data_IF_408242455682
#
_entry.id   IF_408242455682
#
_cell.length_a   1.000
_cell.length_b   1.000
_cell.length_c   1.000
_cell.angle_alpha   90.00
_cell.angle_beta   90.00
_cell.angle_gamma   90.00
#
_symmetry.space_group_name_H-M   'P 1'
#
loop_
_entity.id
_entity.type
_entity.pdbx_description
1 polymer ?
#
# COMPACT_ATOMS: atom_id res chain seq x y z
N UNK A 1 -5.26 -12.21 -26.32
CA UNK A 1 -4.46 -11.72 -25.37
C UNK A 1 -3.67 -10.19 -26.07
N UNK A 2 -3.24 -10.37 -27.27
CA UNK A 2 -2.52 -8.78 -27.38
C UNK A 2 -3.89 -8.09 -28.22
N UNK A 3 -4.60 -8.85 -29.17
CA UNK A 3 -5.64 -7.91 -29.31
C UNK A 3 -6.58 -7.21 -28.54
N UNK A 4 -6.91 -7.47 -27.43
CA UNK A 4 -7.73 -7.71 -26.26
C UNK A 4 -7.18 -6.49 -25.42
N UNK A 5 -5.74 -6.39 -25.37
CA UNK A 5 -4.76 -5.65 -24.42
C UNK A 5 -5.06 -4.54 -25.37
N UNK A 6 -4.85 -4.55 -27.00
CA UNK A 6 -4.35 -3.31 -28.03
C UNK A 6 -5.87 -2.19 -28.07
N UNK A 7 -6.99 -3.22 -27.52
CA UNK A 7 -8.16 -3.03 -27.94
C UNK A 7 -8.58 -1.75 -26.66
N UNK A 8 -8.21 -2.67 -25.62
CA UNK A 8 -8.69 -2.16 -24.01
C UNK A 8 -8.06 -0.73 -23.73
N UNK A 9 -6.62 -0.97 -24.14
CA UNK A 9 -5.88 -0.04 -24.02
C UNK A 9 -6.01 1.60 -25.08
N UNK A 10 -6.54 1.42 -26.19
CA UNK A 10 -7.02 2.25 -27.12
C UNK A 10 -8.34 2.86 -26.96
N UNK A 11 -9.26 2.15 -26.00
CA UNK A 11 -10.39 2.93 -26.17
C UNK A 11 -10.92 3.03 -24.80
N UNK A 12 -9.83 2.58 -23.48
CA UNK A 12 -9.67 3.15 -22.41
C UNK A 12 -9.22 4.49 -22.00
N UNK A 13 -8.51 4.85 -23.29
CA UNK A 13 -7.83 6.95 -23.08
C UNK A 13 -9.30 7.87 -23.18
N UNK A 14 -10.60 7.10 -23.81
CA UNK A 14 -11.98 7.44 -23.84
C UNK A 14 -12.55 7.43 -23.21
N UNK A 15 -12.61 6.26 -22.44
CA UNK A 15 -14.05 5.99 -21.90
C UNK A 15 -12.88 5.74 -20.31
N UNK A 16 -12.77 5.83 -19.82
CA UNK A 16 -11.75 5.62 -18.70
C UNK A 16 -11.91 7.46 -17.90
N UNK A 17 -11.21 8.73 -18.38
CA UNK A 17 -12.45 10.01 -18.33
C UNK A 17 -14.02 10.05 -17.90
N UNK A 18 -14.43 9.62 -18.73
CA UNK A 18 -15.86 9.73 -18.40
C UNK A 18 -16.52 8.97 -17.13
N UNK A 19 -16.01 7.76 -17.43
CA UNK A 19 -16.08 6.71 -16.00
C UNK A 19 -15.80 7.22 -14.63
N UNK A 20 -14.33 7.74 -14.61
CA UNK A 20 -14.02 8.42 -13.57
C UNK A 20 -14.47 9.50 -13.53
N UNK A 21 -14.89 10.40 -14.29
CA UNK A 21 -15.59 11.65 -13.51
C UNK A 21 -16.68 11.22 -13.27
N UNK A 22 -17.75 10.29 -13.79
CA UNK A 22 -19.41 10.22 -12.99
C UNK A 22 -18.79 9.19 -11.42
N UNK A 23 -17.65 8.82 -11.51
CA UNK A 23 -17.33 7.85 -10.20
C UNK A 23 -17.42 8.44 -9.09
N UNK A 24 -15.69 9.18 -9.25
CA UNK A 24 -14.88 9.65 -8.73
C UNK A 24 -14.59 11.25 -8.81
N UNK A 25 -14.68 11.45 -10.21
CA UNK A 25 -13.95 12.78 -10.24
C UNK A 25 -14.91 13.81 -10.23
N UNK A 26 -15.89 13.52 -10.08
CA UNK A 26 -16.82 14.83 -9.62
C UNK A 26 -16.91 14.48 -8.39
N UNK A 27 -16.44 14.18 -6.82
CA UNK A 27 -16.56 13.99 -5.62
C UNK A 27 -14.69 14.19 -4.93
N UNK A 28 -14.63 16.05 -4.62
CA UNK A 28 -13.93 16.43 -4.58
C UNK A 28 -13.08 15.45 -3.31
N UNK A 29 -13.51 14.67 -2.60
CA UNK A 29 -12.58 13.99 -1.52
C UNK A 29 -12.21 13.18 -1.81
N UNK A 30 -12.14 12.49 -3.05
CA UNK A 30 -11.44 11.31 -4.00
C UNK A 30 -10.33 11.95 -4.40
N UNK A 31 -10.22 13.49 -5.36
CA UNK A 31 -9.04 14.17 -5.29
C UNK A 31 -7.94 14.43 -4.24
N UNK A 32 -8.64 14.48 -2.66
CA UNK A 32 -7.44 14.58 -1.43
C UNK A 32 -6.85 13.19 -1.31
N UNK A 33 -7.39 11.82 -2.24
CA UNK A 33 -6.31 10.71 -2.05
C UNK A 33 -5.22 10.59 -3.08
N UNK A 34 -5.27 11.58 -4.18
CA UNK A 34 -4.63 11.66 -4.63
C UNK A 34 -3.24 12.00 -4.87
N UNK A 35 -2.11 11.17 -4.66
CA UNK A 35 -0.82 11.19 -4.58
C UNK A 35 -0.21 12.95 -5.26
N UNK A 36 0.40 13.50 -4.67
CA UNK A 36 1.07 15.09 -5.29
C UNK A 36 1.92 14.93 -6.97
N UNK A 37 2.51 13.63 -7.08
CA UNK A 37 3.33 13.56 -8.01
C UNK A 37 2.55 12.65 -9.32
N UNK A 38 0.94 12.69 -9.11
CA UNK A 38 0.06 12.46 -10.11
C UNK A 38 -1.42 13.43 -10.18
N UNK A 39 -1.21 14.26 -9.13
CA UNK A 39 -2.49 14.84 -9.04
C UNK A 39 -2.69 15.84 -10.14
N UNK A 40 -1.61 15.88 -10.92
CA UNK A 40 -2.35 17.01 -12.27
C UNK A 40 -2.24 16.35 -13.44
N UNK A 41 -1.27 15.31 -13.40
CA UNK A 41 -1.90 14.56 -14.44
C UNK A 41 -3.17 13.83 -14.05
N UNK A 42 -3.71 13.53 -13.28
CA UNK A 42 -4.56 12.68 -13.22
C UNK A 42 -5.89 13.91 -13.34
N UNK A 43 -5.96 15.12 -13.10
CA UNK A 43 -6.64 15.82 -13.36
C UNK A 43 -7.10 16.39 -14.68
N UNK A 44 -5.85 16.31 -15.18
CA UNK A 44 -5.46 17.10 -16.63
C UNK A 44 -6.41 15.88 -17.43
N UNK A 45 -6.03 14.82 -17.54
CA UNK A 45 -6.69 13.30 -18.19
C UNK A 45 -8.22 13.59 -17.65
N UNK A 46 -8.82 13.63 -16.69
CA UNK A 46 -9.92 13.95 -15.78
C UNK A 46 -11.05 14.52 -16.67
N UNK A 47 -10.43 15.69 -16.90
CA UNK A 47 -11.03 16.74 -17.54
C UNK A 47 -10.91 17.45 -18.81
N UNK A 48 -9.95 16.61 -19.68
CA UNK A 48 -9.84 17.01 -20.58
C UNK A 48 -11.05 17.29 -21.83
N UNK A 49 -11.39 18.68 -22.15
CA UNK A 49 -12.32 18.84 -23.49
C UNK A 49 -13.29 19.40 -22.37
N UNK A 50 -13.21 19.12 -21.42
CA UNK A 50 -14.79 19.69 -20.14
C UNK A 50 -14.48 20.62 -19.21
N UNK A 51 -13.19 21.17 -19.20
CA UNK A 51 -12.74 22.12 -18.11
C UNK A 51 -13.42 23.30 -17.67
N UNK A 52 -14.22 24.18 -19.28
CA UNK A 52 -15.31 24.98 -18.79
C UNK A 52 -16.35 24.41 -17.81
N UNK A 53 -17.08 23.25 -17.84
CA UNK A 53 -18.17 22.46 -17.36
C UNK A 53 -17.89 22.01 -15.40
N UNK A 54 -16.22 22.15 -15.50
CA UNK A 54 -16.11 21.84 -13.93
C UNK A 54 -15.13 22.94 -12.89
N UNK A 55 -14.86 24.12 -14.14
CA UNK A 55 -13.96 24.83 -13.71
C UNK A 55 -14.20 25.68 -12.54
N UNK A 56 -15.10 25.15 -11.31
CA UNK A 56 -15.43 25.48 -10.20
C UNK A 56 -15.01 24.48 -8.87
N UNK A 57 -15.52 22.99 -9.56
CA UNK A 57 -14.42 21.81 -9.22
C UNK A 57 -12.94 21.94 -9.01
N UNK A 58 -12.45 22.33 -10.20
CA UNK A 58 -11.41 21.82 -10.64
C UNK A 58 -10.67 23.23 -9.59
N UNK A 59 -11.03 24.55 -9.61
CA UNK A 59 -10.46 25.15 -8.72
C UNK A 59 -10.39 24.99 -7.46
N UNK A 60 -11.43 24.28 -6.38
CA UNK A 60 -11.35 23.75 -5.41
C UNK A 60 -10.32 22.26 -4.79
N UNK A 61 -10.07 21.61 -6.09
CA UNK A 61 -9.26 20.43 -6.17
C UNK A 61 -7.85 20.69 -5.89
N UNK A 62 -7.54 22.01 -6.97
CA UNK A 62 -6.57 22.65 -7.29
C UNK A 62 -5.59 23.72 -5.70
N UNK A 63 -6.69 24.00 -4.70
CA UNK A 63 -6.32 24.79 -4.24
C UNK A 63 -6.27 24.24 -2.97
N UNK A 64 -6.83 22.64 -2.85
CA UNK A 64 -6.74 21.94 -1.80
C UNK A 64 -5.03 21.29 -2.10
N UNK A 65 -4.94 21.05 -3.21
CA UNK A 65 -3.82 20.35 -3.65
C UNK A 65 -2.26 21.24 -3.19
N UNK A 66 -2.24 22.75 -3.48
CA UNK A 66 -1.65 23.58 -3.80
C UNK A 66 -1.24 24.15 -2.00
N UNK A 67 -2.51 23.83 -1.41
CA UNK A 67 -2.66 23.76 0.33
C UNK A 67 -2.21 23.37 0.93
N UNK A 68 -2.17 21.95 0.85
CA UNK A 68 -2.61 20.91 1.58
C UNK A 68 -1.93 19.71 0.85
N UNK A 69 -2.48 18.98 -0.28
CA UNK A 69 -2.19 17.65 -0.46
C UNK A 69 -0.74 17.31 -1.22
N UNK A 70 0.33 18.77 -1.56
CA UNK A 70 1.57 18.89 -2.16
C UNK A 70 2.44 18.98 -1.15
N UNK A 71 1.57 19.31 0.57
CA UNK A 71 2.29 19.79 1.62
C UNK A 71 2.59 18.80 3.18
N UNK A 72 1.75 17.50 2.87
CA UNK A 72 1.47 16.98 4.13
C UNK A 72 2.28 16.29 4.44
N UNK A 73 3.70 16.32 4.00
CA UNK A 73 5.18 15.60 4.46
C UNK A 73 5.60 16.84 5.60
N UNK A 74 5.57 18.00 4.87
CA UNK A 74 5.85 19.00 5.55
C UNK A 74 5.34 19.77 6.43
N UNK A 75 4.10 20.04 6.37
CA UNK A 75 3.01 20.26 7.73
C UNK A 75 3.17 18.88 8.85
N UNK A 76 3.71 17.63 8.79
CA UNK A 76 4.00 16.69 9.48
C UNK A 76 4.91 17.44 10.65
N UNK A 77 6.03 17.58 9.85
CA UNK A 77 7.39 18.58 10.73
C UNK A 77 7.51 19.98 11.12
N UNK A 78 6.26 20.69 10.83
CA UNK A 78 5.84 21.85 11.30
C UNK A 78 5.39 21.47 12.62
N UNK A 79 4.19 20.52 12.47
CA UNK A 79 3.61 19.87 13.37
C UNK A 79 4.48 19.08 14.80
N UNK A 80 5.34 18.64 14.54
CA UNK A 80 6.21 17.86 15.37
C UNK A 80 7.24 18.88 16.42
N UNK A 81 7.70 19.99 15.07
CA UNK A 81 8.60 21.33 16.47
C UNK A 81 7.20 22.19 16.73
N UNK A 82 6.11 21.76 16.69
CA UNK A 82 5.10 22.77 17.46
C UNK A 82 4.69 21.97 18.72
N UNK A 83 5.22 20.88 18.54
CA UNK A 83 5.19 19.58 20.01
C UNK A 83 4.04 18.91 19.53
N UNK A 84 3.59 18.42 18.66
CA UNK A 84 2.93 17.69 18.10
C UNK A 84 3.11 16.08 18.75
N UNK A 85 2.96 15.14 18.94
CA UNK A 85 3.47 13.94 19.08
C UNK A 85 2.65 13.09 17.57
N UNK A 86 3.44 12.65 16.52
CA UNK A 86 3.28 11.89 15.40
C UNK A 86 3.39 10.77 15.25
N UNK A 87 2.73 9.66 15.17
CA UNK A 87 2.88 8.35 15.28
C UNK A 87 2.27 8.16 14.01
N UNK A 88 2.80 6.69 13.27
CA UNK A 88 2.14 5.84 12.24
C UNK A 88 2.05 4.56 11.88
N UNK A 89 1.29 3.43 12.13
CA UNK A 89 1.03 2.61 12.27
C UNK A 89 0.58 2.10 10.39
N UNK A 90 2.06 1.52 9.47
CA UNK A 90 1.82 0.92 8.33
C UNK A 90 1.73 -0.41 8.48
N UNK A 91 1.26 -1.09 6.88
CA UNK A 91 0.92 -2.29 6.90
C UNK A 91 1.70 -2.77 5.74
N UNK A 92 2.06 -4.10 5.54
CA UNK A 92 2.38 -4.45 3.98
C UNK A 92 2.49 -5.86 4.10
N UNK A 93 3.45 -6.56 3.07
CA UNK A 93 3.10 -8.21 3.43
C UNK A 93 2.40 -8.43 2.36
N UNK A 94 1.43 -7.81 1.32
CA UNK A 94 0.75 -8.09 0.55
C UNK A 94 0.86 -7.33 -1.03
N UNK A 95 0.50 -7.94 -2.07
CA UNK A 95 0.49 -7.17 -3.75
C UNK A 95 -0.92 -6.08 -3.38
N UNK A 96 -0.23 -5.23 -3.99
CA UNK A 96 -1.17 -4.14 -5.00
C UNK A 96 -1.75 -5.04 -5.76
N UNK A 97 -3.48 -4.75 -6.07
CA UNK A 97 -3.67 -5.03 -7.38
C UNK A 97 -3.27 -5.10 -8.39
N UNK A 98 -3.14 -5.58 -9.40
CA UNK A 98 -2.59 -5.79 -10.43
C UNK A 98 -3.17 -5.21 -11.56
N UNK A 99 -3.37 -4.10 -11.35
CA UNK A 99 -4.30 -2.66 -12.05
C UNK A 99 -3.51 -1.49 -12.23
N UNK A 100 -2.37 -1.31 -11.49
CA UNK A 100 -1.53 0.09 -11.26
C UNK A 100 -0.22 -0.55 -11.93
N UNK A 101 0.60 0.49 -11.71
CA UNK A 101 2.21 0.82 -11.95
C UNK A 101 2.34 0.24 -10.61
N UNK A 102 3.85 -0.34 -10.64
CA UNK A 102 4.38 -0.73 -9.45
C UNK A 102 3.45 -1.66 -8.38
N UNK A 103 2.70 -2.63 -8.89
CA UNK A 103 1.76 -3.72 -8.09
C UNK A 103 3.13 -4.75 -7.70
N UNK A 104 4.02 -4.39 -8.11
CA UNK A 104 4.94 -5.37 -7.35
C UNK A 104 6.01 -4.92 -5.90
N UNK A 105 5.15 -3.69 -5.69
CA UNK A 105 5.60 -3.01 -4.49
C UNK A 105 5.08 -3.58 -3.16
N UNK A 106 6.00 -3.28 -1.71
CA UNK A 106 5.08 -4.16 -0.62
C UNK A 106 4.06 -3.11 -0.35
N UNK A 107 2.57 -3.24 0.04
CA UNK A 107 1.65 -2.90 0.40
C UNK A 107 0.37 -3.67 1.25
N UNK A 108 -0.61 -3.36 1.54
CA UNK A 108 -1.49 -3.32 2.47
C UNK A 108 -2.83 -4.22 1.50
N UNK A 109 -2.58 -4.04 0.13
CA UNK A 109 -3.46 -4.59 -1.46
C UNK A 109 -3.96 -3.07 -1.64
N UNK A 110 -3.70 -2.09 -1.18
CA UNK A 110 -4.59 -1.00 -1.70
C UNK A 110 -3.48 0.12 -2.01
N UNK A 111 -2.68 0.83 -0.96
CA UNK A 111 -1.71 1.25 -0.75
C UNK A 111 -0.55 1.02 -0.14
N UNK A 112 0.39 1.43 -1.27
CA UNK A 112 1.60 1.35 -0.87
C UNK A 112 2.16 1.36 -0.01
N UNK A 113 3.48 0.75 1.14
CA UNK A 113 4.09 1.26 2.25
C UNK A 113 4.55 2.44 2.22
N UNK A 114 5.08 2.69 1.57
CA UNK A 114 5.95 4.41 1.09
C UNK A 114 4.59 5.23 1.27
N UNK A 115 3.78 4.83 0.62
CA UNK A 115 2.27 5.84 0.46
C UNK A 115 1.63 6.24 1.71
N UNK A 116 1.87 4.76 3.06
CA UNK A 116 1.10 5.19 4.32
C UNK A 116 2.63 5.64 5.12
N UNK A 117 3.58 5.42 5.29
CA UNK A 117 4.77 5.99 5.91
C UNK A 117 5.66 6.67 5.06
N UNK A 118 5.70 7.96 4.74
CA UNK A 118 6.51 8.97 3.76
C UNK A 118 7.66 8.01 3.89
N UNK A 119 8.80 8.26 2.60
CA UNK A 119 10.20 7.77 3.24
C UNK A 119 10.57 6.40 3.14
N UNK A 120 9.49 5.26 3.68
CA UNK A 120 9.49 3.88 3.41
C UNK A 120 10.24 3.42 2.15
N UNK A 121 11.58 2.77 2.62
CA UNK A 121 11.68 2.30 1.32
C UNK A 121 11.56 0.46 1.49
N UNK A 122 11.24 -0.05 0.05
CA UNK A 122 10.77 -1.49 0.73
C UNK A 122 11.62 -2.27 -0.57
N UNK A 123 11.75 -3.50 -0.28
CA UNK A 123 12.47 -4.59 -1.45
C UNK A 123 10.62 -4.83 -2.39
N UNK A 124 10.85 -5.39 -3.25
CA UNK A 124 9.89 -5.90 -4.01
C UNK A 124 9.14 -7.39 -3.82
N UNK A 125 7.70 -6.96 -3.45
CA UNK A 125 6.90 -7.94 -2.67
C UNK A 125 7.43 -9.67 -3.00
N UNK A 126 7.58 -10.10 -2.56
CA UNK A 126 8.55 -12.01 -2.02
C UNK A 126 9.84 -11.93 -2.26
N UNK A 127 10.70 -10.61 -2.13
CA UNK A 127 12.04 -10.60 -2.52
C UNK A 127 12.84 -9.75 -1.01
N UNK A 128 13.71 -9.80 -1.18
CA UNK A 128 14.44 -8.89 0.03
C UNK A 128 15.43 -8.18 -0.66
N UNK A 129 16.10 -7.16 0.42
CA UNK A 129 17.25 -6.27 -0.34
C UNK A 129 18.52 -7.18 -0.09
N UNK A 130 19.21 -7.08 -1.02
CA UNK A 130 20.41 -7.62 -0.94
C UNK A 130 21.35 -7.32 -0.25
N UNK A 131 22.49 -7.91 -0.23
CA UNK A 131 23.69 -7.80 0.89
C UNK A 131 23.93 -6.40 0.56
N UNK A 132 24.28 -6.14 -0.55
CA UNK A 132 24.90 -4.23 -0.29
C UNK A 132 24.27 -3.49 0.27
N UNK A 133 22.84 -3.83 -0.43
CA UNK A 133 22.14 -2.46 0.75
C UNK A 133 22.26 -2.77 2.19
N UNK A 134 22.09 -4.06 2.49
CA UNK A 134 22.19 -4.53 4.15
C UNK A 134 23.65 -3.83 4.54
N UNK A 135 24.81 -4.05 4.08
CA UNK A 135 26.07 -3.67 4.15
C UNK A 135 26.00 -2.61 4.54
N UNK A 136 25.63 -1.81 3.48
CA UNK A 136 25.41 -0.08 3.73
C UNK A 136 24.91 0.43 4.48
N UNK A 137 23.85 -0.22 5.14
CA UNK A 137 22.49 0.08 6.39
C UNK A 137 23.67 0.09 7.42
N UNK A 138 24.44 -0.99 7.64
CA UNK A 138 25.26 -1.57 8.91
C UNK A 138 26.70 -0.39 8.56
N UNK A 139 26.86 0.19 7.16
CA UNK A 139 27.90 0.97 7.92
C UNK A 139 27.13 2.65 8.62
N UNK A 140 26.07 2.48 7.67
CA UNK A 140 25.83 3.87 8.06
C UNK A 140 24.66 3.67 9.81
N UNK A 141 24.90 2.82 10.11
CA UNK A 141 24.55 2.13 11.61
C UNK A 141 22.57 2.39 11.31
N UNK A 142 22.28 2.25 10.24
CA UNK A 142 20.26 2.37 10.25
C UNK A 142 20.18 0.87 10.31
N UNK A 143 21.04 -0.45 10.27
CA UNK A 143 20.61 -1.42 10.03
C UNK A 143 19.45 -1.55 11.16
N UNK A 144 18.94 -1.32 12.08
CA UNK A 144 18.18 -1.50 12.76
C UNK A 144 16.91 -1.42 13.13
N UNK A 145 16.62 -0.10 11.83
CA UNK A 145 15.59 -0.14 11.32
C UNK A 145 14.94 -0.93 10.02
N UNK A 146 15.71 -2.11 9.79
CA UNK A 146 15.07 -2.98 9.05
C UNK A 146 14.54 -3.89 9.74
N UNK A 147 13.04 -4.45 8.72
CA UNK A 147 12.48 -5.50 9.02
C UNK A 147 13.25 -6.50 9.47
N UNK A 148 13.04 -7.82 10.12
CA UNK A 148 13.28 -9.28 10.32
C UNK A 148 13.60 -9.93 9.02
N UNK A 149 12.53 -9.47 8.34
CA UNK A 149 12.02 -10.78 6.82
C UNK A 149 13.07 -10.24 5.51
N UNK A 150 14.10 -8.56 5.80
CA UNK A 150 14.46 -7.89 5.14
C UNK A 150 13.77 -7.32 3.91
N UNK A 151 12.54 -6.84 4.01
CA UNK A 151 11.57 -6.51 2.84
C UNK A 151 11.27 -5.03 3.02
N UNK A 152 11.38 -4.11 4.42
CA UNK A 152 11.00 -3.12 4.81
C UNK A 152 12.24 -2.78 5.45
N UNK A 153 12.58 -1.34 5.15
CA UNK A 153 13.47 -0.46 6.29
C UNK A 153 12.82 0.80 6.00
N UNK A 154 12.78 1.22 7.53
CA UNK A 154 12.16 2.50 7.89
C UNK A 154 13.35 3.89 8.13
N UNK A 155 14.17 3.73 7.73
CA UNK A 155 15.77 4.51 7.95
C UNK A 155 15.26 5.95 7.67
N UNK A 156 14.46 5.67 6.27
CA UNK A 156 14.74 7.11 5.80
C UNK A 156 12.73 7.52 5.83
N UNK A 157 12.05 6.98 6.79
CA UNK A 157 11.11 7.10 7.14
C UNK A 157 10.38 8.46 7.50
N UNK A 158 9.43 9.14 8.01
CA UNK A 158 9.19 11.05 7.86
C UNK A 158 9.61 10.65 9.44
N UNK A 159 8.97 9.83 10.14
CA UNK A 159 9.24 9.30 11.58
C UNK A 159 9.77 8.34 11.79
N UNK A 160 11.11 7.64 11.66
CA UNK A 160 11.33 6.63 11.99
C UNK A 160 11.06 5.84 13.43
N UNK A 161 11.37 6.87 14.30
CA UNK A 161 11.20 6.03 15.58
C UNK A 161 9.72 6.10 16.61
N UNK A 162 8.85 6.26 15.68
CA UNK A 162 7.23 6.28 16.18
C UNK A 162 6.52 5.37 14.66
N UNK A 163 7.32 5.32 13.81
CA UNK A 163 6.61 4.20 12.63
C UNK A 163 6.61 2.72 13.06
N UNK A 164 5.19 2.35 13.08
CA UNK A 164 4.97 0.72 13.19
C UNK A 164 4.83 0.20 12.16
N UNK A 165 5.24 -1.40 11.47
CA UNK A 165 4.72 -1.83 10.18
C UNK A 165 4.24 -3.71 10.73
N UNK A 166 2.89 -3.50 10.43
CA UNK A 166 2.00 -4.73 10.55
C UNK A 166 2.37 -5.43 9.42
N UNK A 167 3.33 -6.54 9.11
CA UNK A 167 2.57 -7.74 8.42
C UNK A 167 1.77 -8.49 8.35
N UNK A 168 1.48 -8.72 7.01
CA UNK A 168 0.00 -10.08 6.78
C UNK A 168 -1.66 -9.01 7.50
N UNK A 169 -0.99 -7.90 7.66
CA UNK A 169 -2.49 -7.47 7.63
C UNK A 169 -2.98 -6.13 6.65
N UNK A 170 -4.34 -6.83 6.19
CA UNK A 170 -5.17 -5.96 4.65
C UNK A 170 -5.50 -4.79 5.05
N UNK A 171 -5.98 -3.51 3.86
CA UNK A 171 -6.18 -2.74 4.51
C UNK A 171 -7.12 -2.28 4.64
N UNK A 172 -8.22 -3.43 4.85
CA UNK A 172 -9.54 -3.02 5.52
C UNK A 172 -9.55 -3.91 6.62
N UNK A 173 -8.61 -4.11 7.27
CA UNK A 173 -8.34 -5.21 8.63
C UNK A 173 -8.20 -4.05 9.51
N UNK A 174 -8.73 -4.33 10.68
CA UNK A 174 -8.08 -2.97 11.58
C UNK A 174 -8.48 -3.88 13.60
N UNK A 175 -8.08 -5.08 13.41
CA UNK A 175 -8.50 -6.12 14.51
C UNK A 175 -8.21 -5.19 15.97
N UNK A 176 -9.51 -5.02 16.51
CA UNK A 176 -9.23 -4.71 18.01
C UNK A 176 -8.09 -4.95 18.91
N UNK A 177 -6.90 -6.11 18.09
CA UNK A 177 -5.55 -6.41 19.04
C UNK A 177 -4.81 -5.54 18.57
N UNK A 178 -4.47 -4.62 18.28
CA UNK A 178 -3.90 -3.89 17.49
C UNK A 178 -4.28 -2.21 18.69
N UNK A 179 -5.93 -2.08 19.44
CA UNK A 179 -6.09 -1.63 20.33
C UNK A 179 -5.21 -1.12 21.89
N UNK A 180 -4.78 -2.16 22.16
CA UNK A 180 -3.56 -1.77 23.60
C UNK A 180 -2.17 -1.08 22.93
N UNK A 181 -1.43 -1.80 21.82
CA UNK A 181 -0.43 -0.69 21.02
C UNK A 181 -1.16 0.90 20.88
N UNK A 182 -1.83 1.32 20.15
CA UNK A 182 -2.61 2.56 20.24
C UNK A 182 -3.28 3.31 21.45
N UNK A 183 -3.27 2.26 22.29
CA UNK A 183 -3.82 3.18 23.45
C UNK A 183 -2.26 3.44 24.17
N UNK A 184 -1.04 2.98 23.89
CA UNK A 184 0.22 3.15 24.52
C UNK A 184 0.76 4.20 24.11
N UNK A 185 0.20 4.52 22.64
CA UNK A 185 1.11 5.33 21.86
C UNK A 185 -0.11 6.79 22.57
N UNK A 186 -1.38 6.21 22.47
CA UNK A 186 -2.20 7.43 22.77
C UNK A 186 -1.49 8.09 24.30
N UNK A 187 -1.55 7.17 25.21
CA UNK A 187 -1.16 7.74 26.83
C UNK A 187 0.52 7.53 27.26
N UNK A 188 1.13 7.81 26.52
CA UNK A 188 2.54 8.13 26.99
C UNK A 188 2.38 8.89 27.46
N UNK A 189 2.38 9.26 28.97
CA UNK A 189 2.32 10.38 29.47
C UNK A 189 4.16 10.82 29.79
N UNK A 190 4.11 11.96 29.68
CA UNK A 190 5.48 12.24 29.84
C UNK A 190 6.40 12.45 28.39
N UNK A 191 6.49 11.08 27.94
CA UNK A 191 7.58 10.89 27.15
C UNK A 191 6.76 9.94 25.87
N UNK A 192 7.33 10.41 24.50
CA UNK A 192 6.60 10.02 23.59
C UNK A 192 6.85 8.31 23.33
N UNK A 193 5.87 7.34 23.22
CA UNK A 193 6.34 6.04 22.68
C UNK A 193 7.22 5.89 21.74
N UNK A 194 8.02 5.36 21.53
CA UNK A 194 9.21 4.53 19.80
C UNK A 194 9.01 3.28 20.03
N UNK A 195 9.31 3.20 18.55
CA UNK A 195 9.77 1.62 18.63
C UNK A 195 10.72 0.79 19.35
N UNK A 196 11.40 1.42 20.26
CA UNK A 196 12.37 1.15 20.98
C UNK A 196 11.86 0.81 22.62
N UNK A 197 10.50 1.75 22.76
CA UNK A 197 10.16 1.60 24.21
C UNK A 197 9.72 0.45 24.88
N UNK A 198 9.10 -0.59 23.97
CA UNK A 198 8.83 -1.75 24.49
C UNK A 198 8.90 -2.32 23.58
N UNK A 199 9.44 -4.01 24.06
CA UNK A 199 9.77 -5.01 23.21
C UNK A 199 9.19 -5.84 22.95
N UNK A 200 7.19 -5.82 23.46
CA UNK A 200 6.43 -6.31 23.21
C UNK A 200 5.46 -5.72 21.69
N UNK A 201 6.08 -4.38 22.06
CA UNK A 201 5.60 -4.07 20.15
C UNK A 201 6.81 -3.23 19.45
N UNK A 202 7.37 -3.75 19.17
CA UNK A 202 9.03 -3.26 17.90
C UNK A 202 8.53 -2.86 17.01
N UNK A 203 9.71 -2.08 16.29
CA UNK A 203 9.01 -1.98 14.83
C UNK A 203 8.35 -2.61 13.99
N UNK A 204 8.39 -3.55 14.28
CA UNK A 204 7.82 -4.53 13.23
C UNK A 204 7.03 -5.58 13.91
N UNK A 205 6.03 -5.92 14.17
CA UNK A 205 4.86 -6.92 14.25
C UNK A 205 4.30 -7.31 13.48
N UNK A 206 3.78 -8.95 13.68
CA UNK A 206 3.66 -9.89 12.48
C UNK A 206 1.75 -10.10 12.87
N UNK A 207 1.05 -9.99 12.16
CA UNK A 207 -0.32 -10.30 12.19
C UNK A 207 -0.86 -11.83 11.71
N UNK A 208 -1.54 -12.45 12.98
CA UNK A 208 -2.01 -13.68 12.46
C UNK A 208 -3.19 -13.82 12.58
N UNK A 209 -4.03 -13.44 12.04
CA UNK A 209 -6.02 -13.44 12.05
C UNK A 209 -5.54 -15.01 11.42
N UNK A 210 -6.62 -15.98 11.40
CA UNK A 210 -7.09 -17.36 11.15
C UNK A 210 -8.77 -17.20 11.49
N UNK A 211 -9.09 -17.76 10.16
CA UNK A 211 -10.63 -17.74 10.37
C UNK A 211 -11.36 -18.36 10.99
N UNK A 212 -11.82 -18.01 12.39
CA UNK A 212 -11.95 -19.27 13.45
C UNK A 212 -10.92 -19.26 14.33
N UNK A 213 -9.65 -18.62 14.54
CA UNK A 213 -9.13 -19.10 15.91
C UNK A 213 -8.32 -18.03 16.26
N UNK A 214 -9.30 -16.08 16.43
CA UNK A 214 -8.70 -15.24 17.03
C UNK A 214 -7.61 -14.98 16.46
N UNK A 215 -7.71 -13.06 16.23
CA UNK A 215 -6.33 -11.92 15.94
C UNK A 215 -5.62 -12.38 16.59
N UNK A 216 -4.05 -12.13 16.39
CA UNK A 216 -3.28 -12.12 17.28
C UNK A 216 -2.40 -11.14 16.67
N UNK A 217 -1.27 -10.30 17.70
CA UNK A 217 0.08 -9.73 17.26
C UNK A 217 0.82 -9.91 17.85
N UNK A 218 2.39 -10.41 16.85
CA UNK A 218 3.40 -10.19 17.97
C UNK A 218 4.65 -9.54 17.19
N UNK A 219 6.03 -9.33 18.31
CA UNK A 219 7.01 -9.38 17.59
C UNK A 219 7.37 -9.96 16.19
N UNK A 220 7.62 -9.74 15.44
CA UNK A 220 8.15 -10.26 14.45
C UNK A 220 9.25 -11.16 13.94
N UNK A 221 9.76 -12.07 13.38
CA UNK A 221 10.94 -12.76 13.45
C UNK A 221 11.69 -13.04 11.99
N UNK A 222 12.77 -13.51 11.92
CA UNK A 222 13.39 -13.42 10.26
C UNK A 222 12.84 -15.09 9.61
N UNK A 223 11.94 -15.99 10.24
CA UNK A 223 10.67 -16.68 9.82
C UNK A 223 9.85 -16.36 9.03
N UNK A 224 9.35 -15.18 9.48
CA UNK A 224 8.20 -14.73 9.05
C UNK A 224 8.28 -13.87 7.53
N UNK A 225 7.43 -14.42 7.03
CA UNK A 225 7.04 -13.83 5.60
C UNK A 225 5.89 -13.25 5.64
N UNK A 226 5.81 -12.28 4.16
CA UNK A 226 4.65 -11.80 4.20
C UNK A 226 4.33 -12.84 3.18
N UNK A 227 2.86 -12.98 3.27
CA UNK A 227 1.81 -13.40 2.09
C UNK A 227 1.42 -12.91 1.54
N UNK A 228 2.19 -13.28 0.00
CA UNK A 228 2.10 -12.54 -1.00
C UNK A 228 1.18 -12.79 -1.70
N UNK A 229 -0.15 -12.79 -2.89
CA UNK A 229 -1.13 -12.98 -3.46
C UNK A 229 -0.25 -14.29 -4.58
N UNK A 230 0.26 -15.25 -4.34
CA UNK A 230 1.02 -15.87 -4.72
C UNK A 230 1.12 -15.97 -6.20
N UNK A 231 2.13 -15.78 -6.90
CA UNK A 231 2.43 -16.18 -8.32
C UNK A 231 2.47 -17.52 -8.36
N UNK A 232 1.04 -17.96 -9.01
CA UNK A 232 1.91 -19.88 -9.18
C UNK A 232 2.76 -19.84 -10.08
N UNK A 233 3.90 -20.97 -9.64
CA UNK A 233 4.62 -20.78 -10.55
C UNK A 233 3.79 -20.92 -12.06
N UNK A 234 5.49 -21.15 -12.95
CA UNK A 234 5.09 -21.34 -14.62
C UNK A 234 4.26 -22.75 -14.65
N UNK A 235 4.84 -23.77 -13.80
CA UNK A 235 4.17 -25.15 -14.50
C UNK A 235 2.50 -25.53 -13.26
N UNK A 236 2.73 -24.70 -12.29
CA UNK A 236 1.36 -24.84 -11.74
C UNK A 236 0.02 -23.26 -12.65
N UNK A 237 0.66 -22.71 -13.28
CA UNK A 237 0.09 -21.82 -14.26
C UNK A 237 -0.68 -23.08 -15.87
N UNK A 238 0.75 -23.35 -16.23
CA UNK A 238 0.20 -24.47 -17.05
C UNK A 238 -0.90 -25.67 -16.73
N UNK A 239 -0.45 -26.29 -15.43
CA UNK A 239 -1.60 -27.20 -14.86
C UNK A 239 -2.61 -26.85 -14.81
N UNK A 240 -2.71 -25.41 -14.48
CA UNK A 240 -3.99 -24.91 -13.65
C UNK A 240 -5.13 -25.02 -15.56
N UNK A 241 -4.00 -24.05 -16.27
CA UNK A 241 -4.47 -23.59 -17.54
C UNK A 241 -5.12 -25.31 -18.30
N UNK A 242 -4.15 -25.93 -18.02
CA UNK A 242 -4.86 -26.97 -18.28
C UNK A 242 -6.03 -27.80 -18.59
N UNK A 243 -6.38 -27.93 -16.86
CA UNK A 243 -7.23 -28.23 -16.21
C UNK A 243 -8.05 -27.75 -16.59
N UNK A 244 -8.72 -26.28 -16.63
CA UNK A 244 -9.53 -25.14 -16.94
C UNK A 244 -9.85 -25.36 -18.41
N UNK A 245 -8.92 -25.52 -19.44
CA UNK A 245 -9.20 -25.76 -21.00
C UNK A 245 -9.98 -27.62 -21.18
N UNK A 246 -9.69 -28.64 -20.22
CA UNK A 246 -10.28 -29.77 -20.04
C UNK A 246 -11.86 -29.61 -19.94
N UNK A 247 -11.80 -28.77 -18.63
CA UNK A 247 -12.86 -28.56 -18.18
C UNK A 247 -14.12 -27.91 -18.96
N UNK A 248 -13.95 -26.98 -19.45
CA UNK A 248 -14.33 -26.16 -20.71
C UNK A 248 -14.79 -27.47 -22.01
N UNK A 249 -13.66 -28.37 -22.73
CA UNK A 249 -13.93 -29.27 -23.74
C UNK A 249 -15.14 -29.88 -22.87
N UNK A 250 -15.11 -30.40 -21.49
CA UNK A 250 -16.24 -31.34 -21.53
C UNK A 250 -17.48 -30.47 -20.93
N UNK A 251 -17.74 -29.55 -21.11
CA UNK A 251 -19.06 -29.00 -20.41
C UNK A 251 -19.57 -28.86 -22.07
N UNK A 252 -18.82 -28.18 -23.40
CA UNK A 252 -19.45 -28.05 -23.99
C UNK A 252 -19.60 -29.49 -24.95
N UNK A 253 -18.87 -30.46 -24.87
CA UNK A 253 -19.06 -31.85 -24.61
C UNK A 253 -20.60 -32.24 -24.57
N UNK A 254 -20.56 -31.96 -23.34
CA UNK A 254 -22.08 -32.18 -22.52
C UNK A 254 -23.62 -31.37 -22.61
N UNK A 255 -22.93 -30.42 -24.00
CA UNK A 255 -24.00 -29.47 -23.85
C UNK A 255 -24.56 -30.46 -25.61
N UNK A 256 -23.44 -30.71 -26.42
CA UNK A 256 -23.67 -31.14 -27.80
C UNK A 256 -24.28 -32.70 -27.32
N UNK A 257 -24.39 -33.23 -26.45
CA UNK A 257 -25.03 -34.67 -26.22
C UNK A 257 -26.22 -34.82 -25.45
N UNK A 258 -26.93 -33.39 -24.75
CA UNK A 258 -28.08 -33.28 -23.98
C UNK A 258 -28.85 -32.58 -25.06
#
# INVERSE_FOLDING_TARGET
MDYFNKTATKVARYVTPDVMRVCYGTTPGYWSMVSADRFEEARDYIFAGVEDEYAGLIAKINHYHETVGSKLTTMYKEMEADGVRVSVIAKYGYQLYPIVYDANQQSDMIVTCEQQAPGTVTAPIGSTFDEEYINNAKLDGTEKYISPDLAVDASKTLFPDTTWYIQNMKHNCYPRILCPLIYKILRSDGEQMTVFSDENYPQYLAYEGKENDGDTIRPMTKEDKGDPIERPGFFTLLKNLMINVVKIILEQIKKIFM
#
